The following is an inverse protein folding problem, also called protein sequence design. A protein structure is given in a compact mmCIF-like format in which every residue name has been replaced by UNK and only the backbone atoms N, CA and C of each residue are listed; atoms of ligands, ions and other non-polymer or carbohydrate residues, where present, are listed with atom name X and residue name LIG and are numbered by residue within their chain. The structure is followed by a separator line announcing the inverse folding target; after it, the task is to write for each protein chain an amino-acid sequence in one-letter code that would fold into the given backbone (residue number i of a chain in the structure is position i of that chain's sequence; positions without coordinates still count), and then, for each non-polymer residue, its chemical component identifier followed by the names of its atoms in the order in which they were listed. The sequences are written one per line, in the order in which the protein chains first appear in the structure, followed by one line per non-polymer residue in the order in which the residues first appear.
data_IF_380108214174
#
_entry.id   IF_380108214174
#
_cell.length_a   1.000
_cell.length_b   1.000
_cell.length_c   1.000
_cell.angle_alpha   90.00
_cell.angle_beta   90.00
_cell.angle_gamma   90.00
#
_symmetry.space_group_name_H-M   'P 1'
#
loop_
_entity.id
_entity.type
_entity.pdbx_description
1 polymer ?
#
# COMPACT_ATOMS: atom_id res chain seq x y z
N UNK A 1 10.24 17.07 28.66
CA UNK A 1 11.86 16.07 27.98
C UNK A 1 12.03 16.22 27.03
N UNK A 2 13.13 15.92 26.42
CA UNK A 2 13.70 16.02 24.84
C UNK A 2 13.80 14.41 24.48
N UNK A 3 13.17 14.50 23.30
CA UNK A 3 13.59 13.48 22.66
C UNK A 3 14.25 13.95 20.72
N UNK A 4 14.97 12.79 20.57
CA UNK A 4 15.92 12.96 19.26
C UNK A 4 15.37 11.73 18.58
N UNK A 5 14.86 11.51 17.43
CA UNK A 5 14.44 10.72 16.54
C UNK A 5 15.60 10.42 15.37
N UNK A 6 15.71 9.59 15.14
CA UNK A 6 16.63 9.71 13.36
C UNK A 6 15.61 9.04 12.86
N UNK A 7 15.66 9.61 11.69
CA UNK A 7 15.04 9.34 10.47
C UNK A 7 13.14 10.07 10.49
N UNK A 8 13.59 11.14 9.45
CA UNK A 8 12.44 11.77 9.43
C UNK A 8 11.17 11.02 8.42
N UNK A 9 11.17 9.70 8.39
CA UNK A 9 10.20 8.86 7.38
C UNK A 9 9.12 8.52 8.10
N UNK A 10 7.78 7.78 7.48
CA UNK A 10 6.46 8.01 8.14
C UNK A 10 6.74 7.36 9.52
N UNK A 11 7.31 6.73 10.34
CA UNK A 11 7.58 6.26 11.35
C UNK A 11 8.62 7.05 12.44
N UNK A 12 8.92 7.69 11.91
CA UNK A 12 9.78 9.12 12.92
C UNK A 12 8.99 9.99 13.19
N UNK A 13 7.86 10.58 11.95
CA UNK A 13 6.89 11.43 12.18
C UNK A 13 5.79 11.12 13.03
N UNK A 14 5.43 9.46 13.08
CA UNK A 14 4.36 9.11 13.75
C UNK A 14 4.61 9.15 15.16
N UNK A 15 5.84 8.45 15.32
CA UNK A 15 6.09 8.57 16.70
C UNK A 15 6.91 10.07 17.33
N UNK A 16 7.23 11.09 16.78
CA UNK A 16 7.38 12.21 17.14
C UNK A 16 6.31 12.80 17.44
N UNK A 17 4.94 13.01 16.33
CA UNK A 17 3.69 13.17 16.56
C UNK A 17 3.49 12.64 18.27
N UNK A 18 3.64 11.37 18.40
CA UNK A 18 2.99 10.43 19.48
C UNK A 18 3.48 11.01 20.90
N UNK A 19 4.86 10.90 20.67
CA UNK A 19 5.46 11.76 21.84
C UNK A 19 5.40 13.12 22.19
N UNK A 20 5.18 14.23 21.47
CA UNK A 20 4.66 15.31 21.73
C UNK A 20 3.21 15.57 22.09
N UNK A 21 2.13 14.74 21.85
CA UNK A 21 1.27 14.50 22.88
C UNK A 21 1.25 13.91 24.21
N UNK A 22 2.68 13.49 24.29
CA UNK A 22 3.09 13.06 26.38
C UNK A 22 3.87 14.13 26.30
N UNK A 23 3.61 15.39 26.48
CA UNK A 23 4.51 16.41 26.51
C UNK A 23 6.32 16.58 26.32
N UNK A 24 6.45 15.50 25.12
CA UNK A 24 7.91 15.60 24.84
C UNK A 24 8.28 16.89 24.05
N UNK A 25 9.55 17.09 24.04
CA UNK A 25 10.06 18.48 23.05
C UNK A 25 11.24 17.15 21.94
N UNK A 26 10.59 17.51 20.93
CA UNK A 26 11.12 16.66 19.71
C UNK A 26 11.88 17.09 18.73
N UNK A 27 13.38 16.37 18.45
CA UNK A 27 14.07 16.39 17.51
C UNK A 27 13.78 15.78 16.39
N UNK A 28 13.79 15.62 15.06
CA UNK A 28 13.88 14.73 14.39
C UNK A 28 15.21 14.89 13.79
N UNK A 29 15.63 13.51 13.36
CA UNK A 29 17.16 14.14 12.83
C UNK A 29 17.20 13.33 11.34
N UNK A 30 17.54 13.94 10.12
CA UNK A 30 17.31 13.31 9.20
C UNK A 30 18.62 13.49 8.01
N UNK A 31 18.84 12.24 7.59
CA UNK A 31 19.71 12.31 6.66
C UNK A 31 19.85 12.65 4.77
N UNK A 32 19.03 12.80 4.68
CA UNK A 32 18.07 13.39 3.15
C UNK A 32 18.18 14.86 3.33
N UNK A 33 17.85 15.67 2.56
CA UNK A 33 17.55 16.99 2.64
C UNK A 33 16.34 17.12 2.49
N UNK A 34 15.50 16.55 1.99
CA UNK A 34 13.89 16.41 2.77
C UNK A 34 13.59 15.30 3.49
N UNK A 35 12.67 15.46 4.14
CA UNK A 35 11.79 14.28 5.20
C UNK A 35 10.85 13.65 4.40
N UNK A 36 10.32 12.11 4.87
CA UNK A 36 9.29 12.07 4.43
C UNK A 36 9.87 10.09 3.70
N UNK A 37 10.72 9.97 4.32
CA UNK A 37 11.70 8.81 3.46
C UNK A 37 11.37 8.19 2.14
N UNK A 38 10.89 6.90 2.27
CA UNK A 38 10.08 6.70 1.12
C UNK A 38 8.93 6.74 0.70
N UNK A 39 8.31 8.01 1.49
CA UNK A 39 6.85 8.26 0.91
C UNK A 39 6.90 9.88 0.42
N UNK A 40 8.49 10.21 -0.24
CA UNK A 40 8.82 11.36 -1.07
C UNK A 40 8.71 10.95 -1.97
N UNK A 41 8.07 12.64 -2.47
CA UNK A 41 7.84 12.53 -4.08
C UNK A 41 9.23 13.14 -4.57
N UNK A 42 9.66 13.42 -6.12
CA UNK A 42 10.17 14.10 -6.60
C UNK A 42 9.58 14.66 -7.71
N UNK A 43 9.98 16.05 -7.93
CA UNK A 43 9.41 16.90 -9.75
C UNK A 43 10.58 16.01 -10.50
N UNK A 44 10.00 15.64 -11.81
CA UNK A 44 10.68 15.47 -12.83
C UNK A 44 9.79 16.02 -14.24
N UNK A 45 10.74 17.41 -14.18
CA UNK A 45 9.89 18.15 -15.34
C UNK A 45 8.41 18.47 -15.18
N UNK A 46 6.86 18.63 -15.33
CA UNK A 46 6.11 18.90 -14.82
C UNK A 46 5.10 17.73 -13.90
N UNK A 47 6.17 16.40 -13.96
CA UNK A 47 5.42 15.22 -13.36
C UNK A 47 6.31 15.55 -11.63
N UNK A 48 5.33 14.52 -10.55
CA UNK A 48 4.99 14.45 -9.68
C UNK A 48 5.71 12.98 -9.25
N UNK A 49 6.69 12.44 -8.65
CA UNK A 49 7.32 10.69 -9.06
C UNK A 49 7.75 10.21 -7.40
N UNK A 50 7.00 9.57 -7.51
CA UNK A 50 7.18 8.78 -6.39
C UNK A 50 8.40 8.10 -6.19
N UNK A 51 9.18 8.58 -4.86
CA UNK A 51 10.79 7.61 -4.78
C UNK A 51 9.96 6.53 -4.11
N UNK A 52 8.97 5.94 -3.99
CA UNK A 52 9.23 4.83 -3.43
C UNK A 52 7.34 4.10 -3.40
N UNK A 53 7.23 3.08 -3.56
CA UNK A 53 5.52 2.42 -4.16
C UNK A 53 4.91 3.19 -3.06
N UNK A 54 3.69 4.12 -3.36
CA UNK A 54 2.96 4.44 -2.76
C UNK A 54 1.54 4.13 -2.84
N UNK A 55 1.07 2.98 -2.18
CA UNK A 55 -0.11 2.05 -1.81
C UNK A 55 -0.72 2.09 -0.70
N UNK A 56 -1.94 2.99 -0.43
CA UNK A 56 -2.70 2.83 0.85
C UNK A 56 -3.71 1.76 1.09
N UNK A 57 -3.46 0.94 1.78
CA UNK A 57 -4.44 -0.06 2.12
C UNK A 57 -5.41 0.17 3.10
N UNK A 58 -6.55 1.23 2.72
CA UNK A 58 -7.51 1.94 3.72
C UNK A 58 -8.28 0.93 4.98
N UNK A 59 -8.53 -0.58 4.85
CA UNK A 59 -8.48 -1.15 5.52
C UNK A 59 -7.72 -1.41 7.10
N UNK A 60 -6.47 -1.13 7.11
CA UNK A 60 -5.85 -1.25 8.22
C UNK A 60 -6.70 -0.35 9.09
N UNK A 61 -6.86 -1.31 10.45
CA UNK A 61 -7.35 -0.62 11.58
C UNK A 61 -6.47 0.69 12.20
N UNK A 62 -5.33 0.77 12.53
CA UNK A 62 -4.57 1.39 12.86
C UNK A 62 -4.73 2.82 12.40
N UNK A 63 -4.87 2.81 11.10
CA UNK A 63 -4.44 4.06 9.79
C UNK A 63 -5.22 5.40 10.22
N UNK A 64 -6.72 5.45 10.93
CA UNK A 64 -7.12 6.48 11.00
C UNK A 64 -7.06 7.00 12.18
N UNK A 65 -6.06 6.06 12.92
CA UNK A 65 -5.32 6.34 14.53
C UNK A 65 -4.50 7.86 14.19
N UNK A 66 -3.68 7.45 13.02
CA UNK A 66 -2.38 8.86 12.45
C UNK A 66 -2.74 9.25 11.62
N UNK A 67 -3.63 9.12 10.71
CA UNK A 67 -3.80 10.14 9.36
C UNK A 67 -5.61 10.55 9.24
N UNK A 68 -5.49 11.55 9.17
CA UNK A 68 -6.90 11.56 8.46
C UNK A 68 -7.26 11.29 6.89
N UNK A 69 -7.30 10.36 6.68
CA UNK A 69 -7.66 9.35 5.58
C UNK A 69 -8.71 10.58 4.46
N UNK A 70 -9.58 11.01 5.28
CA UNK A 70 -10.50 12.01 4.03
C UNK A 70 -9.45 13.61 3.82
N UNK A 71 -8.82 13.78 4.31
CA UNK A 71 -7.97 14.55 3.62
C UNK A 71 -6.39 14.37 2.51
N UNK A 72 -6.36 13.29 2.06
CA UNK A 72 -5.34 11.90 1.68
C UNK A 72 -5.77 12.40 -0.07
N UNK A 73 -7.00 12.95 -0.74
CA UNK A 73 -7.60 13.10 -1.68
C UNK A 73 -6.92 11.61 -2.06
N UNK A 74 -7.07 10.57 -1.70
CA UNK A 74 -6.95 8.76 -2.30
C UNK A 74 -7.71 8.63 -3.40
N UNK A 75 -6.64 8.21 -4.52
CA UNK A 75 -7.18 7.73 -5.59
C UNK A 75 -7.47 5.99 -5.81
N UNK A 76 -8.77 5.76 -6.08
CA UNK A 76 -8.82 4.11 -6.01
C UNK A 76 -8.41 3.57 -7.04
N UNK A 77 -7.23 2.32 -7.01
CA UNK A 77 -7.04 1.41 -7.62
C UNK A 77 -7.33 0.38 -8.15
N UNK A 78 -7.55 -0.12 -9.25
CA UNK A 78 -8.13 -1.34 -10.21
C UNK A 78 -7.42 -2.39 -9.49
N UNK A 79 -8.35 -3.16 -9.37
CA UNK A 79 -7.88 -4.34 -8.68
C UNK A 79 -6.84 -5.44 -9.53
N UNK A 80 -6.37 -4.85 -10.08
CA UNK A 80 -5.69 -5.40 -11.40
C UNK A 80 -4.58 -5.43 -11.57
N UNK A 81 -3.42 -6.49 -12.47
CA UNK A 81 -1.74 -6.35 -12.49
C UNK A 81 -2.11 -6.53 -14.19
N UNK A 82 -1.22 -5.70 -14.15
CA UNK A 82 -0.42 -5.60 -16.09
C UNK A 82 0.77 -6.17 -16.21
N UNK A 83 0.97 -7.78 -16.43
CA UNK A 83 2.19 -8.23 -16.87
C UNK A 83 2.59 -7.53 -18.37
N UNK A 84 3.77 -7.18 -18.63
CA UNK A 84 4.32 -6.76 -19.47
C UNK A 84 5.76 -7.56 -19.88
N UNK A 85 5.47 -8.20 -20.96
CA UNK A 85 6.57 -8.79 -21.26
C UNK A 85 8.13 -8.02 -21.83
N UNK A 86 9.48 -8.36 -21.25
CA UNK A 86 9.87 -7.18 -21.62
C UNK A 86 10.18 -7.20 -23.38
N UNK A 87 10.51 -8.38 -23.56
CA UNK A 87 10.93 -8.70 -24.89
C UNK A 87 9.74 -8.70 -25.62
N UNK A 88 8.53 -8.38 -25.72
CA UNK A 88 7.24 -8.36 -27.16
C UNK A 88 7.20 -7.08 -26.62
N UNK A 89 6.90 -6.36 -25.82
CA UNK A 89 5.67 -5.00 -25.01
C UNK A 89 4.82 -5.81 -24.85
N UNK A 90 4.40 -7.02 -25.04
CA UNK A 90 3.03 -7.48 -24.64
C UNK A 90 2.73 -7.35 -23.24
N UNK A 91 1.37 -6.44 -23.19
CA UNK A 91 0.78 -6.81 -21.84
C UNK A 91 -0.58 -7.56 -22.10
N UNK A 92 -0.22 -7.65 -20.25
CA UNK A 92 -1.38 -9.01 -20.05
C UNK A 92 -1.92 -8.88 -18.74
N UNK A 93 -3.13 -8.53 -18.62
CA UNK A 93 -3.98 -7.44 -17.62
C UNK A 93 -4.73 -9.24 -17.09
N UNK A 94 -4.34 -9.46 -15.55
CA UNK A 94 -4.86 -10.22 -14.92
C UNK A 94 -5.42 -9.35 -13.29
N UNK A 95 -6.80 -9.56 -13.19
CA UNK A 95 -7.39 -9.02 -12.31
C UNK A 95 -8.60 -9.39 -11.52
N UNK A 96 -9.40 -9.00 -10.69
CA UNK A 96 -9.81 -9.48 -9.59
C UNK A 96 -11.37 -9.15 -10.34
N UNK A 97 -11.99 -9.98 -10.66
CA UNK A 97 -13.59 -9.62 -11.76
C UNK A 97 -14.61 -9.58 -10.38
N UNK A 98 -14.21 -9.60 -9.45
CA UNK A 98 -15.63 -9.25 -8.69
C UNK A 98 -15.45 -7.83 -7.83
N UNK A 99 -14.66 -7.32 -8.18
CA UNK A 99 -13.71 -5.88 -7.31
C UNK A 99 -13.89 -4.86 -9.04
N UNK A 100 -13.43 -5.47 -10.06
CA UNK A 100 -13.25 -5.17 -11.44
C UNK A 100 -13.75 -5.75 -12.84
N UNK A 101 -14.77 -5.83 -12.44
CA UNK A 101 -15.58 -6.62 -13.50
C UNK A 101 -14.78 -6.28 -14.89
N UNK A 102 -14.67 -5.65 -15.55
CA UNK A 102 -13.59 -5.31 -16.56
C UNK A 102 -12.38 -6.36 -16.88
N UNK A 103 -12.17 -6.53 -15.91
CA UNK A 103 -10.96 -7.47 -15.77
C UNK A 103 -11.47 -8.95 -16.07
N UNK A 104 -12.41 -9.20 -16.47
CA UNK A 104 -13.10 -10.64 -16.12
C UNK A 104 -12.24 -11.22 -17.37
N UNK A 105 -12.52 -11.36 -18.91
CA UNK A 105 -12.19 -11.23 -19.92
C UNK A 105 -10.48 -11.47 -19.98
N UNK A 106 -9.83 -10.60 -19.94
CA UNK A 106 -8.45 -10.09 -19.72
C UNK A 106 -8.27 -11.13 -18.82
N UNK A 107 -8.59 -11.57 -17.38
CA UNK A 107 -7.98 -12.57 -16.71
C UNK A 107 -8.19 -14.53 -17.41
N UNK A 108 -8.96 -14.45 -18.10
CA UNK A 108 -9.71 -15.36 -19.20
C UNK A 108 -8.72 -16.13 -19.52
N UNK A 109 -8.21 -14.87 -20.68
CA UNK A 109 -7.16 -14.76 -21.74
C UNK A 109 -6.25 -15.19 -21.33
N UNK A 110 -5.38 -14.59 -20.20
CA UNK A 110 -4.31 -14.31 -19.64
C UNK A 110 -4.10 -15.58 -19.15
N UNK A 111 -4.46 -15.96 -17.67
CA UNK A 111 -4.62 -16.91 -17.14
C UNK A 111 -4.87 -18.13 -17.54
N UNK A 112 -5.80 -18.08 -18.35
CA UNK A 112 -6.81 -19.35 -18.56
C UNK A 112 -7.91 -19.92 -17.91
N UNK A 113 -9.21 -20.36 -18.33
CA UNK A 113 -10.39 -20.12 -17.81
C UNK A 113 -10.10 -21.55 -15.95
N UNK A 114 -9.24 -22.49 -16.23
CA UNK A 114 -9.09 -23.40 -15.48
C UNK A 114 -8.15 -22.49 -13.87
N UNK A 115 -7.20 -21.86 -14.37
CA UNK A 115 -6.98 -20.65 -13.21
C UNK A 115 -7.58 -19.42 -12.75
N UNK A 116 -8.11 -19.17 -13.46
CA UNK A 116 -9.48 -18.03 -13.26
C UNK A 116 -10.37 -18.67 -12.49
N UNK A 117 -10.82 -20.19 -12.57
CA UNK A 117 -12.03 -20.51 -11.91
C UNK A 117 -11.12 -21.06 -10.20
N UNK A 118 -9.92 -21.32 -10.39
CA UNK A 118 -8.95 -21.76 -9.21
C UNK A 118 -8.99 -20.08 -7.96
N UNK A 119 -8.59 -19.25 -8.83
CA UNK A 119 -8.53 -18.10 -8.35
C UNK A 119 -9.88 -17.30 -7.79
N UNK A 120 -10.65 -17.51 -8.28
CA UNK A 120 -12.56 -17.65 -7.73
C UNK A 120 -12.72 -18.50 -6.12
N UNK A 121 -12.44 -20.17 -6.67
CA UNK A 121 -12.58 -20.68 -5.92
C UNK A 121 -11.85 -20.20 -4.66
N UNK A 122 -10.54 -20.10 -4.40
CA UNK A 122 -9.62 -19.38 -3.52
C UNK A 122 -10.46 -18.61 -2.92
N UNK A 123 -10.54 -17.14 -3.98
CA UNK A 123 -11.27 -16.38 -2.56
C UNK A 123 -12.81 -16.11 -2.39
N UNK A 124 -13.54 -17.00 -2.44
CA UNK A 124 -14.61 -17.34 -1.80
C UNK A 124 -14.23 -18.05 -0.60
N UNK A 125 -13.43 -19.09 -0.93
CA UNK A 125 -12.98 -19.83 0.34
C UNK A 125 -12.16 -18.72 1.51
N UNK A 126 -11.54 -17.56 1.00
CA UNK A 126 -10.79 -16.94 2.12
C UNK A 126 -11.68 -15.97 2.27
N UNK A 127 -12.94 -15.66 1.96
CA UNK A 127 -13.92 -14.51 2.37
C UNK A 127 -14.67 -14.69 3.89
N UNK A 128 -14.52 -15.52 4.30
CA UNK A 128 -15.20 -16.45 5.48
C UNK A 128 -13.90 -16.48 6.43
N UNK A 129 -12.74 -16.32 6.19
CA UNK A 129 -11.85 -16.14 7.14
C UNK A 129 -11.64 -14.61 7.81
N UNK A 130 -11.76 -14.98 9.37
CA UNK A 130 -11.94 -13.63 9.86
C UNK A 130 -10.86 -13.05 9.84
N UNK A 131 -10.69 -11.43 9.65
CA UNK A 131 -9.38 -10.78 9.37
C UNK A 131 -8.08 -10.54 10.82
N UNK A 132 -9.42 -11.21 11.96
CA UNK A 132 -8.06 -11.55 12.89
C UNK A 132 -7.13 -12.70 12.90
N UNK A 133 -8.02 -13.94 12.24
CA UNK A 133 -7.22 -14.74 12.04
C UNK A 133 -5.77 -14.81 11.00
N UNK A 134 -6.29 -13.77 10.45
CA UNK A 134 -5.35 -13.52 8.56
C UNK A 134 -4.10 -12.34 9.75
N UNK A 135 -4.38 -11.62 10.83
CA UNK A 135 -3.80 -10.60 10.86
C UNK A 135 -2.33 -11.55 12.20
N UNK A 136 -3.06 -12.28 12.85
CA UNK A 136 -2.14 -13.48 13.55
C UNK A 136 -0.75 -13.98 13.07
N UNK A 137 -1.55 -14.11 12.11
CA UNK A 137 -0.51 -15.42 11.26
C UNK A 137 0.61 -14.18 10.11
N UNK A 138 0.27 -12.77 9.66
CA UNK A 138 1.00 -12.07 9.67
C UNK A 138 2.17 -11.99 10.89
N UNK A 139 2.02 -11.89 11.87
CA UNK A 139 2.52 -11.29 12.94
C UNK A 139 3.64 -12.37 13.49
N UNK A 140 3.72 -13.44 13.14
CA UNK A 140 4.47 -14.88 13.27
C UNK A 140 5.52 -14.90 12.40
N UNK A 141 5.88 -13.81 10.97
CA UNK A 141 6.82 -13.63 10.55
C UNK A 141 7.76 -12.74 10.12
N UNK A 142 7.65 -11.70 11.31
CA UNK A 142 8.68 -10.76 11.82
C UNK A 142 9.56 -11.02 12.92
#
# INVERSE_FOLDING_TARGET
MKAIIVGAGLAGCATAWALEQHGFDCVLVEASEKAGGRMRCTTVGEYNVDVGFHVLHTAYPSLHRWLNVDQLELKPMDAATDLIAPSTGSVKTIGDPLRAPSTLFPTIFSAGIWNALRMLRWRLKTRKRDLETAMDLSLIHI
#
